data_IF_378672411306
#
_entry.id   IF_378672411306
#
_cell.length_a   1.000
_cell.length_b   1.000
_cell.length_c   1.000
_cell.angle_alpha   90.00
_cell.angle_beta   90.00
_cell.angle_gamma   90.00
#
_symmetry.space_group_name_H-M   'P 1'
#
loop_
_entity.id
_entity.type
_entity.pdbx_description
1 polymer ?
#
# COMPACT_ATOMS: atom_id res chain seq x y z
N UNK A 1 20.22 34.60 -3.52
CA UNK A 1 19.43 34.14 -2.23
C UNK A 1 19.34 32.86 -2.17
N UNK A 2 19.74 31.74 -1.60
CA UNK A 2 19.82 30.60 -1.67
C UNK A 2 18.49 30.22 -1.35
N UNK A 3 18.00 28.84 -1.91
CA UNK A 3 16.99 28.17 -1.27
C UNK A 3 16.65 27.71 0.40
N UNK A 4 15.70 28.03 1.15
CA UNK A 4 15.94 27.63 2.19
C UNK A 4 16.11 25.94 2.12
N UNK A 5 17.28 25.81 2.96
CA UNK A 5 17.66 23.93 2.86
C UNK A 5 17.10 23.74 3.95
N UNK A 6 16.44 22.31 3.55
CA UNK A 6 15.50 21.47 4.70
C UNK A 6 16.35 20.59 5.38
N UNK A 7 16.46 21.09 6.75
CA UNK A 7 17.39 20.17 8.30
C UNK A 7 16.51 18.79 7.96
N UNK A 8 17.43 17.79 7.94
CA UNK A 8 17.21 16.61 7.57
C UNK A 8 17.45 16.03 8.84
N UNK A 9 16.63 16.35 10.09
CA UNK A 9 16.79 15.77 11.64
C UNK A 9 15.18 15.05 11.07
N UNK A 10 15.12 13.71 11.66
CA UNK A 10 14.46 12.35 11.44
C UNK A 10 14.69 11.32 10.62
N UNK A 11 15.69 11.57 9.76
CA UNK A 11 16.61 11.00 8.58
C UNK A 11 16.61 9.69 8.81
N UNK A 12 16.45 8.99 10.14
CA UNK A 12 17.74 8.02 9.88
C UNK A 12 16.54 6.44 10.44
N UNK A 13 15.24 6.90 9.34
CA UNK A 13 15.12 5.86 9.04
C UNK A 13 15.23 5.23 7.44
N UNK A 14 16.20 5.50 6.86
CA UNK A 14 16.70 5.15 5.59
C UNK A 14 16.31 3.68 4.86
N UNK A 15 15.79 3.71 4.03
CA UNK A 15 15.04 2.34 2.76
C UNK A 15 15.03 1.43 3.45
N UNK A 16 14.09 1.14 4.04
CA UNK A 16 13.98 -0.78 4.51
C UNK A 16 12.72 -1.01 3.66
N UNK A 17 14.25 -1.55 2.68
CA UNK A 17 12.87 -2.06 1.36
C UNK A 17 12.88 -3.51 1.70
N UNK A 18 12.15 -4.70 1.68
CA UNK A 18 11.73 -5.95 1.94
C UNK A 18 11.31 -6.50 0.60
N UNK A 19 11.52 -7.34 -0.04
CA UNK A 19 11.06 -7.93 -1.14
C UNK A 19 11.07 -9.31 -1.19
N UNK A 20 10.23 -10.01 -1.37
CA UNK A 20 10.09 -11.24 -1.18
C UNK A 20 9.22 -12.33 -2.34
N UNK A 21 9.81 -13.12 -3.05
CA UNK A 21 9.07 -13.97 -4.23
C UNK A 21 9.16 -15.15 -3.35
N UNK A 22 7.51 -15.66 -3.49
CA UNK A 22 7.29 -17.16 -3.04
C UNK A 22 6.36 -18.08 -3.56
N UNK A 23 7.09 -19.02 -4.26
CA UNK A 23 6.39 -20.16 -5.25
C UNK A 23 5.99 -21.17 -4.38
N UNK A 24 4.18 -21.58 -4.75
CA UNK A 24 3.77 -22.48 -4.29
C UNK A 24 3.57 -23.51 -5.57
N UNK A 25 3.98 -24.67 -5.51
CA UNK A 25 3.82 -25.57 -6.36
C UNK A 25 2.83 -26.72 -5.83
N UNK A 26 1.61 -26.89 -6.66
CA UNK A 26 1.05 -27.93 -6.33
C UNK A 26 1.11 -29.47 -7.83
N UNK A 27 1.08 -30.51 -7.62
CA UNK A 27 0.97 -31.46 -8.63
C UNK A 27 -0.44 -32.29 -8.57
N UNK A 28 -1.34 -32.03 -9.65
CA UNK A 28 -2.25 -32.49 -9.31
C UNK A 28 -2.62 -33.38 -10.40
N UNK A 29 -3.20 -34.90 -10.25
CA UNK A 29 -3.01 -36.21 -11.49
C UNK A 29 -4.44 -35.90 -11.84
N UNK A 30 -5.33 -35.35 -11.23
CA UNK A 30 -6.57 -35.42 -12.28
C UNK A 30 -7.77 -34.06 -12.25
N UNK A 31 -8.51 -33.68 -13.40
CA UNK A 31 -9.03 -32.77 -13.19
C UNK A 31 -9.70 -32.07 -11.97
N UNK A 32 -10.31 -32.85 -11.35
CA UNK A 32 -10.95 -32.44 -10.03
C UNK A 32 -10.25 -31.83 -9.41
N UNK A 33 -8.59 -32.68 -8.98
CA UNK A 33 -8.07 -32.15 -8.07
C UNK A 33 -7.04 -30.98 -8.48
N UNK A 34 -7.19 -30.61 -9.84
CA UNK A 34 -6.65 -29.35 -10.41
C UNK A 34 -7.80 -28.21 -10.19
N UNK A 35 -9.15 -28.46 -10.16
CA UNK A 35 -10.17 -27.45 -9.90
C UNK A 35 -10.04 -27.29 -8.33
N UNK A 36 -10.17 -28.25 -7.58
CA UNK A 36 -10.16 -28.34 -6.25
C UNK A 36 -8.78 -27.13 -5.68
N UNK A 37 -8.03 -27.53 -6.08
CA UNK A 37 -6.36 -26.60 -6.08
C UNK A 37 -6.65 -25.01 -6.87
N UNK A 38 -7.03 -24.93 -7.74
CA UNK A 38 -7.41 -23.58 -8.20
C UNK A 38 -8.68 -22.92 -7.02
N UNK A 39 -9.99 -23.56 -6.67
CA UNK A 39 -10.52 -22.68 -6.06
C UNK A 39 -10.15 -22.51 -4.39
N UNK A 40 -8.82 -23.45 -3.87
CA UNK A 40 -8.48 -23.31 -3.00
C UNK A 40 -7.39 -21.89 -2.89
N UNK A 41 -6.70 -21.90 -4.13
CA UNK A 41 -6.32 -20.22 -4.79
C UNK A 41 -7.11 -19.13 -4.60
N UNK A 42 -8.36 -19.17 -4.92
CA UNK A 42 -9.27 -18.11 -5.33
C UNK A 42 -9.20 -17.75 -3.75
N UNK A 43 -9.74 -18.82 -3.20
CA UNK A 43 -9.96 -18.33 -1.30
C UNK A 43 -8.61 -17.60 -0.78
N UNK A 44 -7.68 -18.49 -1.17
CA UNK A 44 -6.40 -18.14 -0.06
C UNK A 44 -6.23 -16.77 -0.69
N UNK A 45 -5.88 -16.10 -2.06
CA UNK A 45 -5.25 -14.94 -2.36
C UNK A 45 -5.82 -13.96 -2.90
N UNK A 46 -7.48 -14.10 -2.80
CA UNK A 46 -8.17 -12.95 -2.92
C UNK A 46 -8.01 -11.73 -2.31
N UNK A 47 -8.14 -10.19 -3.39
CA UNK A 47 -7.86 -9.51 -2.87
C UNK A 47 -8.18 -8.62 -1.05
N UNK A 48 -9.09 -9.39 -0.56
CA UNK A 48 -9.98 -8.80 0.75
C UNK A 48 -8.90 -9.57 1.22
N UNK A 49 -8.43 -10.83 1.36
CA UNK A 49 -7.61 -12.02 2.58
C UNK A 49 -6.41 -10.59 2.05
N UNK A 50 -5.40 -10.94 1.00
CA UNK A 50 -4.54 -10.06 1.25
C UNK A 50 -4.68 -8.39 1.55
N UNK A 51 -5.47 -8.01 1.25
CA UNK A 51 -5.66 -6.91 2.28
C UNK A 51 -5.82 -6.37 3.69
N UNK A 52 -6.30 -7.66 4.32
CA UNK A 52 -6.37 -7.64 5.63
C UNK A 52 -4.76 -8.24 6.28
N UNK A 53 -3.53 -8.79 5.43
CA UNK A 53 -2.46 -9.08 5.74
C UNK A 53 -1.29 -8.15 6.00
N UNK A 54 -1.98 -6.99 4.65
CA UNK A 54 -1.29 -6.21 4.17
C UNK A 54 -1.62 -4.87 5.58
N UNK A 55 -3.15 -5.19 5.66
CA UNK A 55 -3.34 -3.78 6.90
C UNK A 55 -2.74 -4.86 8.10
N UNK A 56 -2.75 -5.56 8.54
CA UNK A 56 -1.81 -6.26 9.39
C UNK A 56 -0.51 -6.04 10.08
N UNK A 57 0.23 -5.99 8.80
CA UNK A 57 1.68 -5.93 8.89
C UNK A 57 2.05 -4.27 9.04
N UNK A 58 0.91 -3.49 8.48
CA UNK A 58 0.75 -1.74 8.78
C UNK A 58 0.89 -1.61 9.76
N UNK A 59 -0.07 -1.76 10.58
CA UNK A 59 -0.08 -1.94 12.35
C UNK A 59 0.93 -2.67 13.03
N UNK A 60 1.93 -3.52 12.69
CA UNK A 60 2.27 -4.53 13.16
C UNK A 60 3.71 -3.28 13.23
N UNK A 61 3.98 -2.56 11.91
CA UNK A 61 5.02 -1.97 11.77
C UNK A 61 4.69 -0.40 12.67
N UNK A 62 3.70 0.49 12.46
CA UNK A 62 3.30 1.28 13.67
C UNK A 62 2.95 2.17 12.75
N UNK A 63 3.13 2.11 11.53
CA UNK A 63 2.46 3.33 10.64
C UNK A 63 0.65 3.56 9.91
N UNK A 64 0.60 4.41 9.40
CA UNK A 64 -0.67 4.65 9.64
C UNK A 64 -1.01 4.84 7.72
N UNK A 65 -2.13 3.84 7.56
CA UNK A 65 -3.03 3.75 6.27
C UNK A 65 -3.87 5.22 5.77
N UNK A 66 -2.85 5.31 5.06
CA UNK A 66 -3.20 6.57 4.00
C UNK A 66 -4.28 6.46 2.50
N UNK A 67 -4.08 5.07 2.15
CA UNK A 67 -4.85 4.98 0.99
C UNK A 67 -4.53 3.13 0.80
N UNK A 68 -5.92 2.45 0.45
CA UNK A 68 -5.49 0.82 -0.05
C UNK A 68 -6.23 0.82 -1.58
N UNK A 69 -5.86 0.56 -2.77
CA UNK A 69 -6.18 -0.07 -3.90
C UNK A 69 -5.57 -1.28 -3.87
N UNK A 70 -6.94 -1.98 -4.36
CA UNK A 70 -6.72 -3.07 -4.68
C UNK A 70 -7.74 -3.88 -6.01
N UNK A 71 -7.09 -4.84 -6.28
CA UNK A 71 -7.59 -5.23 -7.94
C UNK A 71 -7.63 -7.00 -7.63
N UNK A 72 -9.17 -7.39 -8.08
CA UNK A 72 -8.70 -9.02 -8.15
C UNK A 72 -9.01 -9.22 -9.79
N UNK A 73 -7.82 -10.51 -10.14
CA UNK A 73 -7.90 -10.84 -11.53
C UNK A 73 -8.85 -11.67 -12.11
N UNK A 74 -9.05 -11.87 -13.50
CA UNK A 74 -8.90 -13.08 -14.52
C UNK A 74 -8.52 -13.14 -14.94
N UNK A 75 -8.27 -15.16 -15.27
CA UNK A 75 -9.53 -15.85 -14.20
C UNK A 75 -8.44 -15.78 -13.05
N UNK A 76 -7.52 -15.75 -12.52
CA UNK A 76 -7.65 -15.85 -10.93
C UNK A 76 -6.08 -14.58 -10.65
N UNK A 77 -5.82 -14.52 -9.08
CA UNK A 77 -4.95 -13.73 -8.98
C UNK A 77 -5.32 -12.40 -8.33
N UNK A 78 -4.34 -11.46 -7.76
CA UNK A 78 -5.01 -10.26 -7.33
C UNK A 78 -3.94 -9.42 -6.65
N UNK A 79 -3.90 -7.78 -6.71
CA UNK A 79 -2.69 -6.93 -6.03
C UNK A 79 -3.21 -6.57 -5.20
N UNK A 80 -2.83 -6.28 -3.83
CA UNK A 80 -2.67 -4.81 -2.94
C UNK A 80 -1.59 -4.43 -3.07
N UNK A 81 -1.97 -2.42 -3.05
CA UNK A 81 -0.95 -1.73 -2.38
C UNK A 81 -1.77 -0.92 -1.44
N UNK A 82 -0.78 -0.47 -0.35
CA UNK A 82 -1.29 0.32 0.88
C UNK A 82 -0.25 1.06 0.86
N UNK A 83 -0.81 2.70 0.90
CA UNK A 83 0.01 3.62 1.03
C UNK A 83 -0.01 3.78 2.27
N UNK A 84 1.44 4.29 3.17
CA UNK A 84 1.27 4.29 4.37
C UNK A 84 2.14 5.41 5.05
N UNK A 85 2.27 6.16 5.90
CA UNK A 85 2.95 7.21 6.36
C UNK A 85 3.78 6.64 8.11
N UNK A 86 4.69 6.96 8.45
CA UNK A 86 5.09 6.64 9.80
C UNK A 86 5.06 7.78 10.68
N UNK A 87 4.27 8.97 10.33
CA UNK A 87 4.01 10.64 11.10
C UNK A 87 2.52 10.20 11.38
N UNK A 88 1.92 10.69 12.66
CA UNK A 88 0.37 11.12 13.03
C UNK A 88 -0.55 11.63 11.52
N UNK A 89 -1.32 11.27 11.02
CA UNK A 89 -2.12 11.97 10.03
C UNK A 89 -2.87 13.03 10.95
N UNK A 90 -1.99 14.35 10.59
CA UNK A 90 -2.60 15.44 10.71
C UNK A 90 -3.73 16.04 10.30
N UNK A 91 -4.62 15.25 11.11
CA UNK A 91 -5.98 16.14 10.63
C UNK A 91 -6.09 17.08 11.37
N UNK A 92 -5.49 18.04 11.83
CA UNK A 92 -5.70 19.37 12.23
C UNK A 92 -6.41 20.17 11.24
N UNK A 93 -7.97 20.32 11.20
CA UNK A 93 -8.61 21.61 10.34
C UNK A 93 -8.86 21.53 8.58
N UNK A 94 -9.47 20.67 8.42
CA UNK A 94 -10.13 20.58 7.45
C UNK A 94 -11.27 21.13 7.69
N UNK A 95 -11.26 22.34 7.71
CA UNK A 95 -13.21 23.38 8.10
C UNK A 95 -13.53 23.07 5.79
N UNK A 96 -15.02 22.76 6.65
CA UNK A 96 -15.78 22.24 5.65
C UNK A 96 -16.60 23.31 4.85
N UNK A 97 -16.27 24.50 5.63
CA UNK A 97 -16.81 26.25 4.89
C UNK A 97 -15.76 26.48 3.38
N UNK A 98 -16.75 26.44 2.37
CA UNK A 98 -16.37 26.98 1.47
C UNK A 98 -16.12 28.24 1.28
N UNK A 99 -14.85 28.99 1.72
CA UNK A 99 -14.18 29.86 1.83
C UNK A 99 -13.41 30.47 0.86
N UNK A 100 -13.59 31.77 -0.10
CA UNK A 100 -13.06 32.12 -0.99
C UNK A 100 -11.25 31.73 -0.38
N UNK A 101 -10.51 30.70 -1.72
CA UNK A 101 -9.33 30.47 -0.74
C UNK A 101 -8.17 31.29 -0.73
N UNK A 102 -7.27 31.17 0.20
CA UNK A 102 -6.11 32.45 0.55
C UNK A 102 -5.46 32.58 -0.15
N UNK A 103 -4.98 34.32 -0.90
CA UNK A 103 -4.69 34.62 -1.43
C UNK A 103 -2.88 34.04 -1.41
N UNK A 104 -2.44 33.97 -2.43
CA UNK A 104 -1.20 33.35 -2.38
C UNK A 104 -0.09 33.88 -1.71
N UNK A 105 0.38 33.33 -0.61
CA UNK A 105 1.36 33.86 0.39
C UNK A 105 0.99 34.13 1.99
N UNK A 106 -0.51 33.84 1.94
CA UNK A 106 -1.41 34.33 3.45
C UNK A 106 -1.31 33.09 4.47
N UNK A 107 -0.62 31.94 3.89
CA UNK A 107 -0.52 30.68 5.00
C UNK A 107 0.60 29.94 4.93
N UNK A 108 0.96 29.05 5.83
CA UNK A 108 2.25 28.22 5.68
C UNK A 108 1.81 27.04 4.21
N UNK A 109 2.49 26.71 3.65
CA UNK A 109 2.62 26.58 2.16
C UNK A 109 1.62 25.24 2.00
N UNK A 110 0.67 25.18 1.99
CA UNK A 110 0.10 23.52 1.50
C UNK A 110 1.51 22.60 1.10
N UNK A 111 2.04 21.93 1.86
CA UNK A 111 3.45 21.42 1.82
C UNK A 111 2.52 20.66 0.39
N UNK A 112 3.59 20.40 -0.24
CA UNK A 112 3.12 19.44 -1.37
C UNK A 112 3.12 18.23 -1.49
N UNK A 113 1.99 17.36 -1.00
CA UNK A 113 1.90 15.98 -0.79
C UNK A 113 2.88 14.99 -1.29
N UNK A 114 3.43 15.63 -2.30
CA UNK A 114 4.69 14.75 -3.35
C UNK A 114 5.79 15.06 -2.71
N UNK A 115 6.19 16.20 -1.49
CA UNK A 115 7.50 15.85 -0.91
C UNK A 115 7.62 15.53 -0.17
N UNK A 116 6.73 15.06 0.83
CA UNK A 116 6.91 14.13 2.49
C UNK A 116 7.80 13.28 2.67
N UNK A 117 8.54 13.18 2.94
CA UNK A 117 9.55 12.19 3.07
C UNK A 117 9.29 10.63 4.21
N UNK A 118 8.06 11.08 4.67
CA UNK A 118 7.57 10.54 5.63
C UNK A 118 6.25 8.75 5.40
N UNK A 119 6.32 9.35 3.90
CA UNK A 119 5.52 8.19 3.05
C UNK A 119 5.70 7.11 1.79
N UNK A 120 5.45 5.76 2.39
CA UNK A 120 6.19 4.83 1.56
C UNK A 120 4.93 4.08 1.28
N UNK A 121 5.11 2.58 0.71
CA UNK A 121 3.55 1.79 0.25
C UNK A 121 4.37 0.19 0.66
N UNK A 122 3.02 -0.34 1.23
CA UNK A 122 3.23 -1.81 0.91
C UNK A 122 2.45 -2.54 -0.05
N UNK A 123 3.24 -3.25 -0.43
CA UNK A 123 2.67 -4.57 -2.17
C UNK A 123 2.42 -5.84 -1.83
N UNK A 124 1.40 -6.11 -2.70
CA UNK A 124 1.70 -7.94 -2.63
C UNK A 124 0.83 -7.91 -3.94
N UNK A 125 1.07 -8.97 -4.49
CA UNK A 125 0.34 -9.42 -6.23
C UNK A 125 0.89 -10.45 -6.40
N UNK A 126 -0.20 -11.20 -6.71
CA UNK A 126 -0.51 -12.77 -6.99
C UNK A 126 -0.21 -13.13 -8.30
N UNK A 127 0.03 -14.10 -8.61
CA UNK A 127 0.01 -14.57 -10.14
C UNK A 127 0.02 -16.14 -10.41
N UNK A 128 -1.26 -16.73 -9.88
CA UNK A 128 -1.71 -18.14 -10.22
C UNK A 128 -1.50 -18.48 -11.70
N UNK A 129 -1.08 -19.68 -11.59
CA UNK A 129 -0.86 -20.26 -13.14
C UNK A 129 -0.95 -21.64 -12.56
N UNK A 130 -1.66 -21.98 -14.06
CA UNK A 130 -2.02 -23.54 -14.55
C UNK A 130 -1.15 -23.85 -15.65
N UNK A 131 -0.27 -25.33 -15.80
CA UNK A 131 -0.24 -25.42 -16.86
C UNK A 131 -0.76 -26.69 -17.13
N UNK A 132 -1.12 -27.09 -18.35
CA UNK A 132 -1.40 -28.14 -18.96
C UNK A 132 -0.42 -29.55 -18.52
#
# INVERSE_FOLDING_TARGET
>A
MGEPSVTLHGFNNLSKTLSMSIFDICYAKTRAQVNEYIAYIDEVYDADRLTRILTEVTEMIGANILNVARQDYEPQGASVTILISEEPVIAEGIDYHEEPGPLPGSEPARDSVVAHLDKSHITVHTYPESHP
#
